data_IF_556486106777
#
_entry.id   IF_556486106777
#
_cell.length_a   1.000
_cell.length_b   1.000
_cell.length_c   1.000
_cell.angle_alpha   90.00
_cell.angle_beta   90.00
_cell.angle_gamma   90.00
#
_symmetry.space_group_name_H-M   'P 1'
#
loop_
_entity.id
_entity.type
_entity.pdbx_description
1 polymer ?
#
# COMPACT_ATOMS: atom_id res chain seq x y z
N UNK A 1 -75.29 4.75 -21.57
CA UNK A 1 -74.82 4.57 -19.69
C UNK A 1 -73.66 3.71 -19.80
N UNK A 2 -72.46 3.93 -20.74
CA UNK A 2 -71.26 3.06 -20.29
C UNK A 2 -70.23 3.43 -18.53
N UNK A 3 -69.78 2.84 -17.46
CA UNK A 3 -68.90 2.76 -16.81
C UNK A 3 -67.90 2.57 -17.03
N UNK A 4 -66.83 3.30 -16.77
CA UNK A 4 -65.41 3.74 -17.21
C UNK A 4 -65.18 2.77 -16.10
N UNK A 5 -64.77 1.49 -16.58
CA UNK A 5 -63.91 0.67 -16.02
C UNK A 5 -62.48 1.20 -15.30
N UNK A 6 -62.40 1.82 -14.41
CA UNK A 6 -61.20 1.56 -13.89
C UNK A 6 -59.95 0.89 -13.52
N UNK A 7 -58.79 0.82 -13.67
CA UNK A 7 -57.83 -0.41 -13.84
C UNK A 7 -57.53 -0.21 -12.34
N UNK A 8 -57.54 -1.58 -11.88
CA UNK A 8 -57.04 -1.91 -10.56
C UNK A 8 -56.35 -1.24 -10.16
N UNK A 9 -55.92 -0.09 -8.78
CA UNK A 9 -54.70 0.43 -8.67
C UNK A 9 -53.81 -0.95 -7.63
N UNK A 10 -54.22 -2.19 -7.58
CA UNK A 10 -53.55 -2.86 -6.75
C UNK A 10 -52.64 -3.70 -7.09
N UNK A 11 -52.31 -3.48 -8.37
CA UNK A 11 -50.70 -4.35 -8.69
C UNK A 11 -49.82 -3.23 -8.01
N UNK A 12 -49.31 -3.54 -6.73
CA UNK A 12 -48.30 -3.77 -6.17
C UNK A 12 -47.13 -4.72 -6.71
N UNK A 13 -45.91 -3.70 -7.81
CA UNK A 13 -45.04 -4.40 -8.09
C UNK A 13 -44.12 -4.70 -6.70
N UNK A 14 -44.40 -5.99 -6.16
CA UNK A 14 -43.29 -6.06 -4.69
C UNK A 14 -41.71 -5.52 -5.62
N UNK A 15 -41.23 -4.83 -4.78
CA UNK A 15 -40.36 -4.36 -5.10
C UNK A 15 -39.00 -5.68 -3.99
N UNK A 16 -38.70 -6.32 -5.15
CA UNK A 16 -37.87 -7.75 -4.41
C UNK A 16 -36.98 -6.76 -3.25
N UNK A 17 -36.58 -7.25 -2.33
CA UNK A 17 -35.24 -6.83 -1.35
C UNK A 17 -33.98 -7.42 -1.81
N UNK A 18 -33.49 -6.25 -1.99
CA UNK A 18 -31.81 -6.66 -2.07
C UNK A 18 -31.10 -7.36 -1.35
N UNK A 19 -30.30 -8.54 -1.41
CA UNK A 19 -29.34 -9.05 -0.80
C UNK A 19 -28.40 -8.38 -0.12
N UNK A 20 -28.13 -8.42 1.16
CA UNK A 20 -27.54 -8.04 1.98
C UNK A 20 -25.71 -7.92 1.77
N UNK A 21 -25.55 -6.82 1.35
CA UNK A 21 -23.88 -6.58 1.28
C UNK A 21 -22.90 -7.91 1.83
N UNK A 22 -22.17 -9.09 1.13
CA UNK A 22 -21.22 -9.29 1.85
C UNK A 22 -19.92 -8.81 1.92
N UNK A 23 -18.61 -9.35 2.59
CA UNK A 23 -17.29 -9.01 2.94
C UNK A 23 -16.47 -8.57 1.49
N UNK A 24 -16.93 -9.05 0.38
CA UNK A 24 -16.20 -8.55 -0.74
C UNK A 24 -16.57 -7.37 -1.26
N UNK A 25 -18.27 -7.45 -1.16
CA UNK A 25 -18.58 -5.86 -1.92
C UNK A 25 -18.70 -4.75 -0.87
N UNK A 26 -18.22 -4.95 0.74
CA UNK A 26 -18.18 -4.21 1.39
C UNK A 26 -16.53 -3.44 1.20
N UNK A 27 -15.65 -4.89 1.02
CA UNK A 27 -14.68 -4.06 0.59
C UNK A 27 -14.07 -3.14 -0.35
N UNK A 28 -14.63 -3.79 -1.50
CA UNK A 28 -14.90 -2.85 -2.98
C UNK A 28 -15.40 -1.34 -2.63
N UNK A 29 -16.59 -1.53 -1.98
CA UNK A 29 -17.13 -0.31 -1.88
C UNK A 29 -16.11 0.64 -1.00
N UNK A 30 -15.68 -0.16 0.46
CA UNK A 30 -14.35 1.09 0.71
C UNK A 30 -13.50 1.57 0.10
N UNK A 31 -12.85 0.57 -0.81
CA UNK A 31 -11.75 0.97 -1.64
C UNK A 31 -12.03 2.18 -2.75
N UNK A 32 -13.19 1.75 -3.26
CA UNK A 32 -13.89 2.99 -4.42
C UNK A 32 -14.25 4.11 -3.42
N UNK A 33 -14.73 4.32 -2.26
CA UNK A 33 -14.78 5.67 -1.21
C UNK A 33 -13.46 6.10 -1.09
N UNK A 34 -12.38 5.35 -1.40
CA UNK A 34 -11.19 5.85 -0.92
C UNK A 34 -10.36 7.11 -2.04
N UNK A 35 -10.52 6.69 -3.18
CA UNK A 35 -10.76 7.08 -4.52
C UNK A 35 -9.09 6.97 -5.12
N UNK A 36 -8.35 5.77 -4.80
CA UNK A 36 -7.27 5.47 -4.80
C UNK A 36 -7.30 3.55 -5.66
N UNK A 37 -5.82 3.74 -6.47
CA UNK A 37 -5.69 2.49 -6.65
C UNK A 37 -4.79 1.25 -6.26
N UNK A 38 -3.82 2.25 -5.39
CA UNK A 38 -2.89 1.38 -4.29
C UNK A 38 -2.94 1.63 -2.91
N UNK A 39 -2.54 0.95 -2.28
CA UNK A 39 -2.28 1.24 -0.34
C UNK A 39 -0.63 1.41 -0.15
N UNK A 40 -0.49 2.90 -0.06
CA UNK A 40 0.74 4.04 0.03
C UNK A 40 1.47 2.90 2.11
N UNK A 41 2.16 2.00 1.56
CA UNK A 41 2.75 1.76 3.38
C UNK A 41 4.25 1.80 3.08
N UNK A 42 4.79 2.55 4.56
CA UNK A 42 5.65 2.86 4.75
C UNK A 42 6.98 1.32 4.64
N UNK A 43 8.44 1.93 4.37
CA UNK A 43 9.11 0.66 3.96
C UNK A 43 9.78 -0.01 5.43
N UNK A 44 9.60 0.98 6.42
CA UNK A 44 10.13 0.89 7.97
C UNK A 44 9.19 -0.17 8.33
N UNK A 45 7.89 -0.79 7.95
CA UNK A 45 6.66 -1.57 8.10
C UNK A 45 7.86 -2.95 7.86
N UNK A 46 8.37 -2.96 6.99
CA UNK A 46 8.79 -4.50 6.77
C UNK A 46 10.29 -4.23 7.14
N UNK A 47 11.43 -3.24 7.28
CA UNK A 47 12.57 -3.43 7.13
C UNK A 47 12.88 -2.19 8.10
N UNK A 48 13.89 -1.83 8.86
CA UNK A 48 14.26 -0.33 9.89
C UNK A 48 15.45 -0.58 8.76
N UNK A 49 15.49 0.92 8.02
CA UNK A 49 16.00 1.55 7.15
C UNK A 49 17.56 1.93 7.42
N UNK A 50 17.97 1.74 9.01
CA UNK A 50 18.88 1.84 9.35
C UNK A 50 19.74 0.53 8.92
N UNK A 51 21.07 0.54 8.47
CA UNK A 51 21.99 -0.75 8.34
C UNK A 51 23.13 -0.77 9.07
N UNK A 52 23.25 0.07 10.04
CA UNK A 52 24.08 -0.28 10.98
C UNK A 52 23.51 -1.27 12.36
N UNK A 53 22.26 -1.26 12.27
CA UNK A 53 21.58 -1.91 13.52
C UNK A 53 22.12 -3.72 13.00
N UNK A 54 21.93 -3.95 13.71
CA UNK A 54 22.34 -5.89 13.91
C UNK A 54 21.48 -6.77 13.22
N UNK A 55 20.04 -6.41 14.00
CA UNK A 55 18.20 -6.76 13.81
C UNK A 55 17.85 -5.74 13.08
N UNK A 56 17.19 -5.33 11.93
CA UNK A 56 16.83 -4.99 11.18
C UNK A 56 15.42 -4.81 10.55
N UNK A 57 14.74 -6.17 11.68
CA UNK A 57 13.22 -6.36 11.86
C UNK A 57 12.50 -4.80 11.76
N UNK A 58 11.78 -4.88 10.63
CA UNK A 58 10.46 -3.95 10.99
C UNK A 58 8.91 -4.88 11.96
N UNK A 59 8.21 -3.94 11.97
CA UNK A 59 6.42 -4.30 12.80
C UNK A 59 5.94 -5.40 11.81
N UNK A 60 6.30 -5.79 11.06
CA UNK A 60 5.95 -6.93 10.02
C UNK A 60 6.12 -7.85 10.58
N UNK A 61 7.36 -8.37 11.42
CA UNK A 61 8.31 -9.13 11.84
C UNK A 61 7.13 -10.04 12.88
N UNK A 62 6.58 -9.50 13.75
CA UNK A 62 6.03 -9.53 14.95
C UNK A 62 3.82 -10.15 14.13
N UNK A 63 3.84 -9.52 13.12
CA UNK A 63 2.76 -10.46 12.33
C UNK A 63 3.18 -11.58 12.13
N UNK A 64 4.54 -12.02 11.42
CA UNK A 64 4.59 -13.34 10.75
C UNK A 64 5.12 -14.23 11.72
N UNK A 65 5.64 -13.83 13.27
CA UNK A 65 6.24 -14.51 14.28
C UNK A 65 4.83 -15.14 14.92
N UNK A 66 3.85 -14.77 14.93
CA UNK A 66 2.78 -14.55 15.81
C UNK A 66 1.43 -15.27 14.80
N UNK A 67 2.09 -15.52 13.93
CA UNK A 67 0.60 -15.91 12.70
C UNK A 67 -0.53 -15.10 12.62
N UNK A 68 -0.52 -13.83 12.95
CA UNK A 68 -1.35 -13.33 13.13
C UNK A 68 -2.01 -12.34 11.76
N UNK A 69 -2.29 -13.34 10.76
CA UNK A 69 -2.70 -13.31 9.28
C UNK A 69 -4.14 -12.01 9.26
N UNK A 70 -5.11 -11.98 10.34
CA UNK A 70 -5.92 -11.50 10.01
C UNK A 70 -5.38 -9.97 10.22
N UNK A 71 -4.62 -9.84 11.46
CA UNK A 71 -4.16 -8.61 12.04
C UNK A 71 -2.95 -7.99 11.03
N UNK A 72 -2.83 -8.73 10.23
CA UNK A 72 -1.56 -7.76 8.73
C UNK A 72 -2.57 -7.46 7.75
N UNK A 73 -3.88 -8.33 7.65
CA UNK A 73 -4.92 -8.03 6.83
C UNK A 73 -6.06 -6.60 7.39
N UNK A 74 -5.58 -6.59 8.28
CA UNK A 74 -6.66 -5.67 8.87
C UNK A 74 -5.94 -4.37 8.79
N UNK A 75 -4.49 -4.08 9.34
CA UNK A 75 -3.94 -3.28 8.83
C UNK A 75 -3.75 -2.89 7.27
N UNK A 76 -3.28 -3.25 6.71
CA UNK A 76 -3.08 -2.88 5.45
C UNK A 76 -4.30 -2.80 4.67
N UNK A 77 -5.67 -3.40 5.13
CA UNK A 77 -7.14 -3.09 4.63
C UNK A 77 -7.26 -1.40 5.55
N UNK A 78 -6.91 -0.83 6.71
CA UNK A 78 -6.92 0.47 7.33
C UNK A 78 -6.18 1.77 6.37
N UNK A 79 -4.85 1.10 6.02
CA UNK A 79 -4.07 1.69 5.31
C UNK A 79 -4.66 2.25 3.68
N UNK A 80 -5.82 0.95 2.99
CA UNK A 80 -6.03 1.20 1.86
C UNK A 80 -7.90 2.27 2.11
N UNK A 81 -7.99 2.41 2.98
CA UNK A 81 -8.95 3.41 3.12
C UNK A 81 -9.11 4.33 3.45
N UNK A 82 -7.99 4.84 4.32
CA UNK A 82 -7.67 5.72 4.92
C UNK A 82 -6.40 6.50 4.52
N UNK A 83 -5.50 6.04 3.88
CA UNK A 83 -4.25 6.62 3.84
C UNK A 83 -4.68 8.02 2.71
N UNK A 84 -5.80 8.33 1.93
CA UNK A 84 -6.26 9.33 1.08
C UNK A 84 -6.61 10.35 2.17
N UNK A 85 -6.19 10.42 3.03
CA UNK A 85 -6.65 11.66 3.85
C UNK A 85 -7.96 12.63 3.78
N UNK A 86 -8.70 12.05 2.68
CA UNK A 86 -10.03 12.81 2.04
C UNK A 86 -11.30 12.58 2.88
N UNK A 87 -11.17 12.51 3.96
CA UNK A 87 -12.06 12.51 4.84
C UNK A 87 -12.02 13.57 5.81
N UNK A 88 -13.34 14.06 6.52
CA UNK A 88 -13.59 14.92 6.96
C UNK A 88 -12.80 14.76 8.51
N UNK A 89 -12.00 13.95 9.00
CA UNK A 89 -10.85 13.44 10.24
C UNK A 89 -9.98 13.22 9.65
N UNK A 90 -9.04 13.31 8.67
CA UNK A 90 -7.68 13.43 7.94
C UNK A 90 -7.68 11.92 7.62
N UNK A 91 -6.20 11.55 8.51
CA UNK A 91 -6.14 10.31 8.95
C UNK A 91 -7.22 9.33 9.54
N UNK A 92 -7.91 9.29 9.92
CA UNK A 92 -9.22 8.74 10.14
C UNK A 92 -10.61 8.17 9.75
N UNK A 93 -11.08 7.08 9.53
CA UNK A 93 -12.40 6.60 9.39
C UNK A 93 -13.08 6.26 10.71
N UNK A 94 -14.41 6.43 10.13
CA UNK A 94 -15.53 6.33 11.54
C UNK A 94 -16.17 5.02 10.77
N UNK A 95 -16.38 3.82 11.23
CA UNK A 95 -17.37 2.87 10.72
C UNK A 95 -17.92 2.06 12.09
N UNK A 96 -19.03 1.95 11.61
CA UNK A 96 -20.10 0.73 12.45
C UNK A 96 -18.55 -0.51 13.01
N UNK A 97 -19.16 -1.09 14.00
CA UNK A 97 -17.96 -2.13 14.60
C UNK A 97 -18.43 -3.63 13.62
N UNK A 98 -19.95 -3.54 13.48
CA UNK A 98 -20.09 -4.39 12.15
C UNK A 98 -19.58 -4.43 11.15
N UNK A 99 -19.43 -3.44 10.57
CA UNK A 99 -18.64 -3.46 9.22
C UNK A 99 -17.03 -3.84 9.19
N UNK A 100 -16.31 -2.75 10.38
CA UNK A 100 -15.36 -3.83 10.50
C UNK A 100 -14.89 -4.84 10.65
N UNK A 101 -15.70 -5.58 10.89
CA UNK A 101 -16.36 -7.11 11.20
C UNK A 101 -16.47 -7.93 10.36
N UNK A 102 -17.06 -7.34 9.36
CA UNK A 102 -17.38 -7.90 7.97
C UNK A 102 -15.57 -7.75 7.08
N UNK A 103 -15.18 -6.65 6.68
CA UNK A 103 -14.10 -6.27 6.14
C UNK A 103 -12.92 -7.40 6.50
N UNK A 104 -12.95 -7.25 8.13
CA UNK A 104 -11.58 -8.49 8.41
C UNK A 104 -11.70 -9.81 8.46
N UNK A 105 -13.32 -10.16 7.11
CA UNK A 105 -13.71 -11.65 7.79
C UNK A 105 -13.75 -12.27 8.83
N UNK A 106 -14.35 -11.45 9.63
CA UNK A 106 -14.78 -12.20 10.95
C UNK A 106 -15.98 -12.32 10.80
N UNK A 107 -17.13 -12.43 9.85
CA UNK A 107 -18.10 -12.87 9.71
C UNK A 107 -18.31 -14.14 9.10
N UNK A 108 -17.69 -14.51 8.51
CA UNK A 108 -17.88 -15.85 7.67
C UNK A 108 -17.14 -16.41 8.28
N UNK A 109 -16.72 -16.52 9.59
CA UNK A 109 -16.92 -18.05 10.61
C UNK A 109 -17.22 -17.84 11.62
N UNK A 110 -18.65 -16.64 12.05
CA UNK A 110 -18.50 -16.62 13.70
C UNK A 110 -20.30 -15.78 13.31
N UNK A 111 -21.27 -15.80 14.12
CA UNK A 111 -22.32 -15.07 14.33
C UNK A 111 -21.86 -13.25 14.38
N UNK A 112 -23.04 -13.03 14.33
CA UNK A 112 -22.52 -11.42 13.88
C UNK A 112 -22.24 -10.65 15.95
N UNK A 113 -22.33 -11.22 16.63
CA UNK A 113 -21.81 -10.55 18.25
C UNK A 113 -20.29 -11.38 18.57
N UNK A 114 -20.13 -12.97 17.88
CA UNK A 114 -18.62 -13.39 17.98
C UNK A 114 -17.90 -12.48 16.85
N UNK A 115 -18.50 -12.13 15.53
CA UNK A 115 -17.60 -11.63 14.62
C UNK A 115 -17.09 -10.32 15.12
N UNK A 116 -18.17 -9.58 15.83
CA UNK A 116 -18.03 -7.81 16.13
C UNK A 116 -16.87 -8.50 17.55
N UNK A 117 -16.73 -8.99 18.29
CA UNK A 117 -15.95 -9.24 19.25
C UNK A 117 -14.62 -9.25 18.72
N UNK A 118 -14.56 -10.64 17.70
CA UNK A 118 -13.32 -10.75 17.01
C UNK A 118 -13.19 -9.18 16.27
N UNK A 119 -13.36 -8.34 15.68
CA UNK A 119 -12.93 -7.12 15.21
C UNK A 119 -12.43 -6.46 16.19
N UNK A 120 -13.03 -6.36 17.61
CA UNK A 120 -12.64 -6.00 18.56
C UNK A 120 -11.04 -6.35 19.12
N UNK A 121 -11.29 -7.49 18.93
CA UNK A 121 -9.53 -8.46 19.60
C UNK A 121 -8.47 -7.94 18.60
N UNK A 122 -8.80 -7.60 16.86
CA UNK A 122 -7.97 -7.09 15.94
C UNK A 122 -7.43 -6.27 16.15
N UNK A 123 -8.31 -5.21 16.47
CA UNK A 123 -8.03 -3.64 16.48
C UNK A 123 -7.21 -3.86 18.09
N UNK A 124 -7.97 -4.14 18.96
CA UNK A 124 -7.15 -4.02 20.04
C UNK A 124 -5.89 -4.63 20.10
N UNK A 125 -5.23 -5.58 19.36
CA UNK A 125 -4.33 -6.03 18.68
C UNK A 125 -3.20 -4.89 18.09
N UNK A 126 -3.80 -4.18 17.19
CA UNK A 126 -3.33 -3.51 15.85
C UNK A 126 -3.33 -2.16 16.88
N UNK A 127 -3.78 -1.32 18.28
CA UNK A 127 -3.63 -0.47 18.82
C UNK A 127 -2.51 -1.00 19.99
N UNK A 128 -1.81 -1.94 20.67
CA UNK A 128 -1.07 -2.68 21.40
C UNK A 128 -0.04 -2.46 20.64
N UNK A 129 0.32 -2.95 19.41
CA UNK A 129 1.62 -2.09 18.79
C UNK A 129 1.67 -1.17 17.98
N UNK A 130 1.22 0.30 18.22
CA UNK A 130 1.22 1.69 18.19
C UNK A 130 1.37 1.49 16.45
N UNK A 131 0.01 0.89 15.77
CA UNK A 131 -0.46 0.86 14.50
C UNK A 131 -1.37 2.08 14.04
N UNK A 132 -2.11 1.85 15.29
CA UNK A 132 -3.72 2.52 15.12
C UNK A 132 -3.62 2.90 16.36
N UNK A 133 -4.64 4.16 16.20
CA UNK A 133 -5.58 4.76 17.47
C UNK A 133 -7.19 4.50 17.23
N UNK A 134 -7.48 4.18 18.24
CA UNK A 134 -9.41 3.82 17.92
C UNK A 134 -10.04 4.68 19.34
N UNK A 135 -11.35 5.63 18.77
CA UNK A 135 -11.98 6.01 19.52
C UNK A 135 -13.24 5.15 19.30
N UNK A 136 -14.39 5.53 20.76
CA UNK A 136 -15.71 5.16 20.19
C UNK A 136 -16.36 6.29 19.69
N UNK A 137 -17.16 6.36 19.10
CA UNK A 137 -17.67 7.62 18.77
C UNK A 137 -19.45 7.13 18.50
N UNK A 138 -20.05 8.49 19.11
CA UNK A 138 -21.55 8.12 18.71
C UNK A 138 -22.41 7.02 19.40
N UNK A 139 -23.54 7.16 19.09
CA UNK A 139 -24.97 6.03 19.07
C UNK A 139 -23.96 4.80 17.98
N UNK A 140 -24.90 3.55 18.03
CA UNK A 140 -24.77 2.15 17.47
C UNK A 140 -22.90 1.54 17.44
N UNK A 141 -22.50 1.74 18.48
CA UNK A 141 -20.87 1.25 18.83
C UNK A 141 -19.75 1.86 17.21
N UNK A 142 -19.98 3.07 16.58
CA UNK A 142 -19.18 2.98 15.68
C UNK A 142 -17.76 3.34 16.12
N UNK A 143 -16.98 3.12 15.75
CA UNK A 143 -15.52 2.69 15.71
C UNK A 143 -14.92 3.73 15.20
N UNK A 144 -13.94 4.68 15.25
CA UNK A 144 -12.99 5.89 14.71
C UNK A 144 -11.94 4.97 14.62
N UNK A 145 -11.26 4.90 13.76
CA UNK A 145 -10.02 4.65 13.41
C UNK A 145 -8.62 5.46 12.88
N UNK A 146 -8.00 5.68 13.36
CA UNK A 146 -6.87 6.88 12.87
C UNK A 146 -5.45 6.02 13.05
N UNK A 147 -4.72 6.18 11.53
CA UNK A 147 -3.62 5.41 11.42
C UNK A 147 -2.26 6.14 12.83
N UNK A 148 -1.41 5.20 12.55
CA UNK A 148 -0.34 5.58 13.04
C UNK A 148 0.98 5.60 12.06
N UNK A 149 2.06 5.72 12.45
CA UNK A 149 3.01 5.51 11.52
C UNK A 149 3.72 4.01 11.52
N UNK A 150 3.46 3.23 10.98
CA UNK A 150 3.63 2.11 10.99
C UNK A 150 5.48 1.55 10.97
N UNK A 151 5.76 2.10 11.75
CA UNK A 151 7.15 1.45 12.05
C UNK A 151 6.72 1.37 13.03
N UNK A 152 5.43 1.27 14.09
CA UNK A 152 5.54 1.36 15.57
C UNK A 152 6.07 2.00 16.82
N UNK A 153 6.34 3.01 16.20
CA UNK A 153 6.77 4.40 17.16
C UNK A 153 5.61 4.98 17.46
N UNK A 154 4.51 4.72 17.26
CA UNK A 154 2.97 5.55 17.56
C UNK A 154 3.11 6.65 17.34
N UNK A 155 4.03 6.96 16.85
CA UNK A 155 4.00 9.08 16.38
C UNK A 155 2.58 8.90 14.92
N UNK A 156 2.23 9.76 15.04
CA UNK A 156 1.08 10.96 13.90
C UNK A 156 1.16 10.18 12.72
N UNK A 157 0.74 8.91 11.86
CA UNK A 157 0.29 9.21 10.49
C UNK A 157 0.91 10.38 9.77
N UNK A 158 1.71 10.57 8.49
CA UNK A 158 1.80 11.16 7.68
C UNK A 158 1.88 10.87 6.16
N UNK A 159 0.98 11.21 5.40
CA UNK A 159 1.29 10.59 3.74
C UNK A 159 3.01 10.65 3.76
N UNK A 160 3.25 9.63 2.86
CA UNK A 160 4.70 9.25 2.64
C UNK A 160 4.91 10.13 1.22
N UNK A 161 5.41 10.96 1.14
CA UNK A 161 6.01 11.70 0.07
C UNK A 161 6.56 11.24 -0.96
N UNK A 162 7.50 9.98 -0.20
CA UNK A 162 8.45 9.44 -1.35
C UNK A 162 10.27 9.71 -1.14
N UNK A 163 9.92 11.37 -0.58
CA UNK A 163 11.72 12.21 -0.46
C UNK A 163 12.28 11.40 0.86
N UNK A 164 11.47 11.85 1.96
CA UNK A 164 12.04 11.29 3.23
C UNK A 164 11.48 10.26 3.57
N UNK A 165 10.03 10.26 3.20
CA UNK A 165 8.94 8.56 3.60
C UNK A 165 9.16 7.83 2.67
N UNK A 166 10.23 6.81 2.18
CA UNK A 166 9.94 6.02 1.27
C UNK A 166 8.93 4.70 1.53
N UNK A 167 8.15 4.38 0.78
CA UNK A 167 6.86 3.78 0.61
C UNK A 167 7.13 2.44 -0.48
N UNK A 168 6.05 1.25 -0.13
CA UNK A 168 6.04 0.43 -1.20
C UNK A 168 4.18 0.85 -1.42
N UNK A 169 4.26 0.16 -2.75
CA UNK A 169 2.49 0.92 -3.17
C UNK A 169 1.94 -0.75 -3.55
N UNK A 170 0.87 -1.11 -2.36
CA UNK A 170 -0.08 -2.50 -2.43
C UNK A 170 -1.23 -2.28 -3.51
N UNK A 171 -1.22 -2.52 -4.78
CA UNK A 171 -2.29 -2.54 -5.47
C UNK A 171 -3.57 -2.31 -5.33
N UNK A 172 -4.48 -2.21 -5.10
CA UNK A 172 -6.17 -2.55 -4.50
C UNK A 172 -6.42 -4.23 -5.24
N UNK A 173 -5.96 -4.55 -6.22
CA UNK A 173 -6.30 -5.43 -6.84
C UNK A 173 -5.98 -6.53 -5.84
N UNK A 174 -5.21 -6.26 -4.85
CA UNK A 174 -4.78 -7.57 -4.05
C UNK A 174 -6.44 -7.96 -3.08
N UNK A 175 -6.78 -7.33 -3.02
CA UNK A 175 -8.34 -7.26 -2.26
C UNK A 175 -9.19 -7.34 -3.52
N UNK A 176 -9.52 -6.91 -4.45
CA UNK A 176 -10.59 -7.22 -5.33
C UNK A 176 -10.17 -8.38 -6.28
N UNK A 177 -9.35 -8.86 -6.52
CA UNK A 177 -9.37 -9.85 -7.10
C UNK A 177 -9.05 -11.39 -6.47
N UNK A 178 -9.22 -11.03 -5.04
CA UNK A 178 -9.19 -11.89 -3.95
C UNK A 178 -7.70 -12.81 -3.54
N UNK A 179 -6.95 -11.98 -3.82
CA UNK A 179 -5.28 -12.23 -3.79
C UNK A 179 -5.08 -12.46 -2.36
N UNK A 180 -5.83 -11.52 -1.17
CA UNK A 180 -5.50 -11.91 0.10
C UNK A 180 -6.12 -12.75 0.83
N UNK A 181 -6.74 -13.62 -0.21
CA UNK A 181 -7.23 -15.04 0.61
C UNK A 181 -6.20 -16.09 0.00
N UNK A 182 -5.56 -16.32 -1.17
CA UNK A 182 -4.82 -17.13 -2.21
C UNK A 182 -3.56 -17.36 -1.40
N UNK A 183 -2.87 -15.84 -0.64
CA UNK A 183 -1.57 -15.67 -0.36
C UNK A 183 -2.05 -16.00 1.67
N UNK A 184 -0.91 -17.27 1.98
CA UNK A 184 -0.58 -17.59 3.11
C UNK A 184 0.41 -16.21 3.52
N UNK A 185 0.39 -16.59 5.13
CA UNK A 185 0.81 -15.51 6.24
C UNK A 185 2.52 -15.41 5.35
N UNK A 186 3.62 -16.64 5.08
CA UNK A 186 4.74 -16.45 4.91
C UNK A 186 4.44 -16.18 3.31
N UNK A 187 3.43 -15.83 2.56
CA UNK A 187 3.83 -15.15 0.96
C UNK A 187 3.21 -14.04 0.98
N UNK A 188 2.70 -13.68 1.75
CA UNK A 188 2.37 -12.28 1.67
C UNK A 188 2.63 -11.71 2.24
N UNK A 189 3.96 -12.18 3.43
CA UNK A 189 5.17 -11.75 3.87
C UNK A 189 6.30 -11.54 2.74
N UNK A 190 6.61 -12.09 1.78
CA UNK A 190 7.51 -11.93 0.71
C UNK A 190 7.02 -11.64 0.00
N UNK A 191 5.67 -11.18 -0.62
CA UNK A 191 4.71 -10.24 -1.39
C UNK A 191 5.18 -8.63 -0.97
N UNK A 192 4.91 -8.47 0.49
CA UNK A 192 5.94 -6.62 1.35
C UNK A 192 6.71 -6.80 0.63
N UNK A 193 7.85 -7.90 1.07
CA UNK A 193 9.28 -7.89 0.89
C UNK A 193 10.03 -7.29 -0.74
N UNK A 194 8.76 -7.91 -1.75
CA UNK A 194 9.07 -7.73 -2.78
C UNK A 194 8.78 -6.32 -3.95
N UNK A 195 7.69 -5.94 -2.88
CA UNK A 195 7.22 -4.65 -2.89
C UNK A 195 8.36 -3.61 -2.22
N UNK A 196 8.90 -4.07 -1.27
CA UNK A 196 10.08 -2.84 -0.86
C UNK A 196 11.14 -2.90 -1.35
N UNK A 197 11.50 -4.27 -1.92
CA UNK A 197 12.37 -4.42 -2.96
C UNK A 197 12.63 -3.41 -4.22
N UNK A 198 13.94 -3.36 -4.76
CA UNK A 198 13.71 -3.45 -6.58
C UNK A 198 13.84 -4.19 -6.67
N UNK A 199 13.03 -3.87 -8.28
CA UNK A 199 13.25 -5.51 -9.18
C UNK A 199 14.33 -5.81 -9.64
N UNK A 200 14.71 -7.59 -9.33
CA UNK A 200 15.92 -8.25 -9.80
C UNK A 200 16.34 -8.20 -8.40
N UNK A 201 15.91 -7.77 -7.21
CA UNK A 201 16.76 -8.56 -5.61
C UNK A 201 17.10 -9.34 -5.37
N UNK A 202 18.39 -9.87 -5.04
CA UNK A 202 19.02 -10.71 -4.40
C UNK A 202 18.62 -10.72 -3.07
N UNK A 203 17.89 -12.09 -2.47
CA UNK A 203 17.80 -12.11 -1.08
C UNK A 203 18.57 -13.65 -0.39
N UNK A 204 19.37 -12.78 0.55
CA UNK A 204 20.47 -14.01 1.11
C UNK A 204 19.71 -14.82 2.44
N UNK A 205 19.44 -16.22 2.11
CA UNK A 205 18.50 -16.60 2.75
C UNK A 205 18.84 -16.41 4.56
N UNK A 206 20.45 -16.74 4.77
CA UNK A 206 21.00 -16.15 5.94
C UNK A 206 20.68 -15.20 6.92
N UNK A 207 20.28 -14.16 5.57
CA UNK A 207 20.47 -12.75 6.40
C UNK A 207 18.88 -12.44 6.64
N UNK A 208 17.86 -13.10 6.05
CA UNK A 208 16.63 -13.32 6.31
C UNK A 208 16.26 -13.25 8.03
N UNK A 209 16.43 -13.66 8.92
CA UNK A 209 16.71 -13.90 10.25
C UNK A 209 16.98 -12.13 10.75
N UNK A 210 17.70 -11.58 10.28
CA UNK A 210 18.47 -10.70 10.71
C UNK A 210 17.52 -9.36 10.27
N UNK A 211 17.36 -9.12 8.79
CA UNK A 211 16.67 -8.51 8.20
C UNK A 211 15.07 -7.97 8.40
N UNK A 212 14.42 -9.07 9.08
CA UNK A 212 13.05 -9.36 8.95
C UNK A 212 12.49 -9.55 9.85
N UNK A 213 13.08 -10.72 10.31
CA UNK A 213 12.86 -11.17 12.09
C UNK A 213 12.18 -12.48 11.80
N UNK A 214 12.42 -13.20 10.73
CA UNK A 214 11.66 -14.56 10.54
C UNK A 214 12.48 -15.45 10.20
N UNK A 215 12.71 -16.76 10.34
CA UNK A 215 13.11 -17.58 9.56
C UNK A 215 13.33 -17.92 7.77
N UNK A 216 14.32 -17.95 7.61
CA UNK A 216 14.82 -18.53 6.24
C UNK A 216 13.59 -19.56 5.29
N UNK A 217 13.52 -20.44 6.04
CA UNK A 217 12.55 -21.39 6.18
C UNK A 217 10.72 -21.09 5.46
N UNK A 218 10.74 -19.73 6.33
CA UNK A 218 9.26 -18.78 5.92
C UNK A 218 9.77 -18.15 4.49
N UNK A 219 10.64 -17.54 4.99
CA UNK A 219 11.09 -16.53 3.32
C UNK A 219 10.84 -17.52 2.26
N UNK A 220 11.46 -19.22 2.21
CA UNK A 220 11.57 -19.50 1.08
C UNK A 220 10.38 -20.29 0.73
N UNK A 221 9.14 -20.89 1.49
CA UNK A 221 8.05 -21.35 1.79
C UNK A 221 7.58 -19.71 0.94
N UNK A 222 7.81 -18.80 1.57
CA UNK A 222 6.45 -17.94 1.30
C UNK A 222 7.09 -17.18 -0.72
N UNK A 223 8.06 -17.64 -0.86
CA UNK A 223 8.79 -17.09 -2.24
C UNK A 223 7.96 -18.36 -2.92
N UNK A 224 8.21 -19.47 -2.49
CA UNK A 224 7.77 -20.74 -2.97
C UNK A 224 6.20 -20.76 -3.44
N UNK A 225 5.60 -20.20 -2.62
CA UNK A 225 4.20 -20.30 -2.73
C UNK A 225 4.05 -18.54 -3.87
N UNK A 226 4.87 -17.80 -3.68
CA UNK A 226 4.64 -16.53 -4.81
C UNK A 226 4.70 -16.60 -6.36
N UNK A 227 5.49 -18.32 -6.42
CA UNK A 227 6.02 -18.66 -7.52
C UNK A 227 5.46 -19.10 -8.30
N UNK A 228 4.64 -20.29 -7.54
CA UNK A 228 3.48 -21.14 -7.99
C UNK A 228 1.76 -20.43 -8.21
N UNK A 229 2.03 -19.15 -7.54
CA UNK A 229 0.82 -18.44 -8.26
C UNK A 229 1.26 -17.40 -9.06
N UNK A 230 3.02 -17.62 -10.10
CA UNK A 230 2.85 -16.25 -11.10
C UNK A 230 3.10 -15.07 -10.52
N UNK A 231 3.46 -14.97 -9.33
CA UNK A 231 3.34 -13.31 -8.61
C UNK A 231 5.20 -13.05 -8.38
N UNK A 232 5.90 -13.99 -8.82
CA UNK A 232 7.26 -13.88 -8.72
C UNK A 232 8.19 -14.61 -9.79
N UNK A 233 8.89 -14.25 -10.80
CA UNK A 233 9.90 -14.95 -11.52
C UNK A 233 11.22 -14.98 -10.57
N UNK A 234 12.07 -15.84 -10.15
CA UNK A 234 13.03 -16.26 -9.74
C UNK A 234 14.06 -16.72 -10.78
N UNK A 235 15.22 -15.95 -11.30
CA UNK A 235 16.60 -16.23 -12.04
C UNK A 235 17.57 -16.77 -11.40
N UNK A 236 18.34 -17.45 -11.87
CA UNK A 236 19.83 -18.16 -11.34
C UNK A 236 21.29 -16.80 -11.89
N UNK A 237 21.69 -16.62 -11.22
CA UNK A 237 23.10 -15.43 -11.57
C UNK A 237 24.09 -16.09 -10.72
N UNK A 238 25.30 -16.19 -11.88
CA UNK A 238 26.35 -16.30 -11.07
C UNK A 238 27.24 -15.42 -10.54
N UNK A 239 27.80 -15.19 -9.79
CA UNK A 239 28.46 -13.86 -9.14
C UNK A 239 29.55 -14.56 -8.58
N UNK A 240 30.70 -13.23 -8.92
CA UNK A 240 32.44 -13.55 -8.52
C UNK A 240 32.45 -13.80 -7.36
N UNK A 241 32.60 -14.75 -6.28
CA UNK A 241 32.95 -14.95 -5.02
C UNK A 241 34.74 -15.32 -4.76
N UNK A 242 35.67 -14.79 -4.77
CA UNK A 242 37.06 -15.00 -4.78
C UNK A 242 37.18 -16.18 -3.88
N UNK A 243 36.43 -16.08 -2.46
CA UNK A 243 36.67 -16.76 -1.50
C UNK A 243 35.97 -18.58 -1.27
N UNK A 244 34.81 -18.65 -2.86
CA UNK A 244 34.17 -20.02 -3.06
C UNK A 244 35.16 -20.98 -3.58
N UNK A 245 35.07 -22.29 -3.64
CA UNK A 245 36.34 -23.14 -4.17
C UNK A 245 35.90 -23.19 -5.56
N UNK A 246 34.77 -22.45 -6.10
CA UNK A 246 35.02 -22.35 -7.83
C UNK A 246 35.25 -21.07 -7.95
N UNK A 247 35.78 -20.01 -7.41
CA UNK A 247 35.91 -18.62 -7.54
C UNK A 247 34.10 -18.14 -7.79
N UNK A 248 33.05 -18.41 -7.69
CA UNK A 248 32.15 -18.12 -8.35
C UNK A 248 30.86 -18.68 -7.03
N UNK A 249 30.14 -18.41 -6.95
CA UNK A 249 28.38 -18.34 -5.89
C UNK A 249 27.56 -18.23 -7.30
N UNK A 250 26.28 -18.83 -6.99
CA UNK A 250 25.16 -18.74 -7.94
C UNK A 250 24.19 -18.12 -6.46
N UNK A 251 23.22 -17.18 -7.00
CA UNK A 251 22.41 -15.93 -6.62
C UNK A 251 21.07 -16.40 -7.31
N UNK A 252 20.00 -16.64 -6.11
CA UNK A 252 18.60 -16.12 -7.02
C UNK A 252 18.34 -14.50 -7.12
N UNK A 253 17.49 -14.32 -8.11
CA UNK A 253 17.19 -12.76 -8.50
C UNK A 253 15.68 -12.75 -8.72
N UNK A 254 14.98 -12.21 -7.69
CA UNK A 254 13.83 -12.45 -7.57
C UNK A 254 12.96 -10.69 -8.41
N UNK A 255 12.28 -10.94 -9.32
CA UNK A 255 11.37 -10.04 -9.25
C UNK A 255 9.51 -10.07 -9.76
N UNK A 256 9.30 -9.32 -8.91
CA UNK A 256 7.90 -9.45 -8.90
C UNK A 256 7.19 -9.29 -10.74
N UNK A 257 6.12 -9.69 -10.47
CA UNK A 257 5.44 -10.22 -12.41
C UNK A 257 4.22 -10.47 -11.99
N UNK A 258 3.32 -9.60 -12.88
CA UNK A 258 1.94 -9.56 -12.86
C UNK A 258 1.27 -8.49 -12.68
N UNK A 259 0.16 -9.50 -11.95
CA UNK A 259 -1.21 -7.89 -11.63
C UNK A 259 -0.78 -7.27 -10.54
N UNK A 260 0.11 -7.49 -10.00
CA UNK A 260 0.50 -6.86 -8.48
C UNK A 260 1.84 -5.91 -8.53
N UNK A 261 2.19 -5.82 -9.18
CA UNK A 261 3.08 -5.42 -9.90
C UNK A 261 3.15 -3.77 -9.80
N UNK A 262 3.26 -2.87 -8.57
CA UNK A 262 3.22 -1.35 -8.96
C UNK A 262 3.54 -0.57 -10.43
N UNK A 263 2.25 0.12 -11.00
CA UNK A 263 2.39 0.68 -11.92
C UNK A 263 4.10 1.64 -12.00
N UNK A 264 4.39 1.32 -13.28
CA UNK A 264 5.90 1.94 -13.38
C UNK A 264 6.21 3.22 -13.32
N UNK A 265 6.83 3.63 -12.15
CA UNK A 265 7.22 5.05 -12.03
C UNK A 265 8.10 5.63 -13.32
N UNK A 266 7.46 5.49 -14.27
CA UNK A 266 8.17 6.32 -15.42
C UNK A 266 8.95 7.35 -14.38
N UNK A 267 10.20 7.56 -14.81
CA UNK A 267 11.27 8.83 -14.25
C UNK A 267 10.73 9.88 -15.64
N UNK A 268 10.38 10.73 -14.81
CA UNK A 268 10.32 11.86 -15.56
C UNK A 268 11.68 12.57 -16.01
N UNK A 269 12.17 11.91 -17.16
CA UNK A 269 13.81 12.35 -17.47
C UNK A 269 13.19 14.14 -17.97
N UNK A 270 13.55 14.91 -16.99
CA UNK A 270 13.64 16.51 -17.44
C UNK A 270 14.66 16.92 -18.80
N UNK A 271 13.81 16.49 -19.51
CA UNK A 271 14.80 16.63 -20.87
C UNK A 271 14.59 18.62 -21.12
N UNK A 272 15.20 19.04 -20.16
CA UNK A 272 15.54 20.38 -20.80
C UNK A 272 16.39 20.19 -21.75
N UNK A 273 16.83 19.93 -22.75
CA UNK A 273 17.81 20.55 -24.07
C UNK A 273 16.86 21.71 -24.80
N UNK A 274 16.68 22.60 -24.68
CA UNK A 274 15.82 23.86 -25.44
C UNK A 274 17.24 24.02 -26.57
N UNK A 275 17.21 23.93 -27.87
CA UNK A 275 17.28 24.24 -28.81
C UNK A 275 17.55 25.50 -28.92
N UNK A 276 18.65 26.06 -29.58
CA UNK A 276 19.25 27.43 -29.72
C UNK A 276 18.47 27.93 -30.91
N UNK A 277 18.13 29.07 -30.71
CA UNK A 277 17.11 29.86 -31.86
C UNK A 277 18.06 30.29 -32.97
N UNK A 278 17.98 29.77 -34.04
CA UNK A 278 19.34 30.56 -35.01
C UNK A 278 18.95 32.33 -35.06
N UNK A 279 20.31 32.93 -35.04
CA UNK A 279 20.60 34.24 -35.67
C UNK A 279 20.52 34.12 -36.88
N UNK A 280 19.07 35.07 -37.60
CA UNK A 280 18.75 35.80 -38.39
C UNK A 280 18.94 36.98 -38.25
N UNK A 281 19.71 37.53 -39.16
CA UNK A 281 20.31 38.96 -39.58
C UNK A 281 19.38 40.02 -40.21
N UNK A 282 19.01 41.33 -39.43
CA UNK A 282 18.57 42.47 -40.41
C UNK A 282 19.06 43.77 -39.88
N UNK A 283 19.45 44.94 -40.15
CA UNK A 283 20.20 45.80 -40.58
C UNK A 283 20.58 46.92 -40.17
N UNK A 284 21.65 47.78 -40.61
CA UNK A 284 22.04 48.98 -39.90
C UNK A 284 21.51 49.96 -40.49
N UNK A 285 21.38 51.01 -39.37
CA UNK A 285 21.48 52.35 -40.23
C UNK A 285 22.16 53.28 -39.03
N UNK A 286 23.71 54.05 -40.06
CA UNK A 286 23.76 55.22 -40.32
C UNK A 286 24.17 56.36 -38.82
N UNK A 287 25.56 56.16 -38.74
CA UNK A 287 25.33 57.40 -37.49
C UNK A 287 25.43 58.73 -37.65
N UNK A 288 25.92 59.86 -37.10
CA UNK A 288 26.52 60.65 -37.39
C UNK A 288 26.73 61.35 -36.02
N UNK A 289 27.49 62.56 -35.78
CA UNK A 289 29.14 62.53 -35.13
C UNK A 289 29.36 63.38 -33.95
N UNK A 290 30.38 62.92 -33.57
CA UNK A 290 30.95 63.44 -32.39
C UNK A 290 30.55 64.74 -31.59
N UNK A 291 29.76 65.14 -30.40
CA UNK A 291 29.88 66.68 -29.57
C UNK A 291 30.53 66.28 -28.20
N UNK A 292 31.21 67.07 -27.70
CA UNK A 292 31.89 67.37 -26.70
C UNK A 292 31.36 67.59 -25.60
N UNK A 293 31.60 67.49 -24.01
CA UNK A 293 32.13 68.71 -23.16
C UNK A 293 31.17 68.25 -21.88
N UNK A 294 31.87 68.03 -20.65
CA UNK A 294 31.45 68.60 -19.30
C UNK A 294 30.15 67.98 -18.84
N UNK A 295 30.24 67.49 -17.43
CA UNK A 295 31.04 68.04 -16.08
C UNK A 295 30.34 67.54 -15.33
N UNK A 296 31.00 66.99 -13.84
CA UNK A 296 30.58 67.38 -12.57
C UNK A 296 29.50 66.74 -11.80
N UNK A 297 30.05 66.08 -10.65
CA UNK A 297 29.70 65.31 -9.70
C UNK A 297 28.79 66.23 -8.64
N UNK A 298 27.71 66.15 -7.78
CA UNK A 298 28.54 65.68 -6.26
C UNK A 298 28.70 64.14 -6.29
#
# INVERSE_FOLDING_TARGET
MDQPTYPDPGASTSVEDEAPADEAATRAYLLKRSGREFTPLLRDFVQNPDKSLANRAGPLSEFIRKGDRRGLLALLFAHAIISSGAGEDGWSTTLPLAVWARVFDATKTADRASASSAATKILSRLEQRNLITRQRTGKARNITITLLRPDGSGTSYTRPDGHADRFLKLSHRFWTEGWYEKLDTPALAMLLVSLHEKPGFELASERVPDWYGWSADTAERGIKTLEQLGLVSIRKRIKTAPLAPTGATEVNVYTLVGLLVPPATVPIKSSKKALAPETTANPAPVTPPPGTSTGIWP
#
